data_IF_017059708074
#
_entry.id   IF_017059708074
#
_cell.length_a   1.000
_cell.length_b   1.000
_cell.length_c   1.000
_cell.angle_alpha   90.00
_cell.angle_beta   90.00
_cell.angle_gamma   90.00
#
_symmetry.space_group_name_H-M   'P 1'
#
loop_
_entity.id
_entity.type
_entity.pdbx_description
1 polymer ?
#
# COMPACT_ATOMS: atom_id res chain seq x y z
N UNK A 1 12.47 -7.47 5.63
CA UNK A 1 11.86 -6.03 4.67
C UNK A 1 12.82 -4.67 5.14
N UNK A 2 13.07 -3.92 3.98
CA UNK A 2 13.92 -2.53 4.06
C UNK A 2 13.08 -1.85 5.16
N UNK A 3 13.53 -0.09 5.80
CA UNK A 3 13.38 0.35 6.42
C UNK A 3 11.75 1.15 5.47
N UNK A 4 10.74 1.50 5.68
CA UNK A 4 9.84 2.39 5.19
C UNK A 4 10.81 3.55 4.83
N UNK A 5 10.97 3.85 3.56
CA UNK A 5 11.19 5.15 3.45
C UNK A 5 10.28 6.56 3.20
N UNK A 6 10.73 7.55 3.51
CA UNK A 6 9.99 9.03 3.48
C UNK A 6 9.06 9.32 2.57
N UNK A 7 9.68 8.53 1.16
CA UNK A 7 9.21 8.91 -0.19
C UNK A 7 9.22 7.72 -0.69
N UNK A 8 7.85 7.42 -1.49
CA UNK A 8 7.96 6.42 -2.78
C UNK A 8 6.97 7.00 -3.72
N UNK A 9 7.86 6.58 -5.32
CA UNK A 9 7.71 7.48 -6.40
C UNK A 9 7.58 8.79 -6.03
N UNK A 10 8.29 9.58 -5.20
CA UNK A 10 8.07 11.08 -5.21
C UNK A 10 6.89 11.33 -4.35
N UNK A 11 6.08 10.63 -3.90
CA UNK A 11 4.87 10.62 -2.89
C UNK A 11 5.36 10.70 -1.63
N UNK A 12 5.06 11.52 -0.36
CA UNK A 12 5.09 11.38 0.69
C UNK A 12 4.57 10.16 1.29
N UNK A 13 4.97 9.43 2.08
CA UNK A 13 4.22 7.98 2.68
C UNK A 13 3.61 8.35 4.10
N UNK A 14 2.41 8.49 3.99
CA UNK A 14 1.42 9.33 5.30
C UNK A 14 1.14 7.77 6.62
N UNK A 15 1.15 6.41 6.07
CA UNK A 15 1.26 5.53 6.88
C UNK A 15 1.44 4.25 6.07
N UNK A 16 2.22 3.02 6.75
CA UNK A 16 2.52 2.50 6.20
C UNK A 16 2.87 0.98 7.08
N UNK A 17 2.62 -0.31 6.18
CA UNK A 17 2.15 -1.50 7.52
C UNK A 17 2.81 -2.90 6.19
N UNK A 18 4.09 -3.48 6.83
CA UNK A 18 4.31 -4.40 6.30
C UNK A 18 3.63 -5.09 5.86
N UNK A 19 3.21 -6.55 5.10
CA UNK A 19 2.34 -7.63 5.17
C UNK A 19 3.35 -8.63 5.78
N UNK A 20 2.58 -9.08 6.62
CA UNK A 20 3.17 -10.48 7.41
C UNK A 20 2.15 -11.37 7.38
N UNK A 21 2.16 -12.55 8.59
CA UNK A 21 1.16 -13.24 8.87
C UNK A 21 -0.35 -13.03 9.50
N UNK A 22 -0.22 -11.47 10.16
CA UNK A 22 -0.90 -11.28 10.73
C UNK A 22 -2.09 -10.82 9.29
N UNK A 23 -1.86 -10.69 7.89
CA UNK A 23 -2.59 -10.51 6.94
C UNK A 23 -3.28 -11.64 5.99
N UNK A 24 -4.20 -11.34 5.84
CA UNK A 24 -4.62 -12.78 4.66
C UNK A 24 -4.74 -12.23 3.33
N UNK A 25 -4.05 -12.38 2.05
CA UNK A 25 -4.62 -11.79 0.84
C UNK A 25 -5.18 -12.42 0.25
N UNK A 26 -6.84 -11.69 0.06
CA UNK A 26 -8.04 -12.27 0.19
C UNK A 26 -7.96 -12.85 -1.76
N UNK A 27 -7.20 -12.01 -2.50
CA UNK A 27 -8.01 -12.16 -3.69
C UNK A 27 -8.83 -11.60 -4.41
N UNK A 28 -9.22 -10.86 -3.73
CA UNK A 28 -10.68 -9.81 -3.79
C UNK A 28 -9.92 -8.99 -4.96
N UNK A 29 -8.70 -8.25 -5.23
CA UNK A 29 -8.07 -7.71 -6.45
C UNK A 29 -7.18 -8.53 -6.86
N UNK A 30 -7.25 -8.53 -7.81
CA UNK A 30 -5.84 -8.98 -8.51
C UNK A 30 -5.48 -7.96 -9.79
N UNK A 31 -3.96 -7.95 -9.67
CA UNK A 31 -3.02 -7.07 -10.16
C UNK A 31 -2.38 -7.52 -11.48
N UNK A 32 -2.34 -7.31 -12.57
CA UNK A 32 -2.23 -8.08 -13.55
C UNK A 32 -1.23 -6.73 -14.62
N UNK A 33 0.23 -7.14 -14.47
CA UNK A 33 0.84 -6.05 -15.45
C UNK A 33 1.88 -6.91 -16.46
N UNK A 34 1.56 -6.05 -17.43
CA UNK A 34 2.32 -6.66 -18.57
C UNK A 34 2.01 -8.26 -18.87
N UNK A 35 0.62 -8.96 -18.76
CA UNK A 35 -0.29 -9.96 -18.77
C UNK A 35 0.68 -11.09 -17.39
N UNK A 36 1.19 -10.39 -16.51
CA UNK A 36 1.88 -11.55 -15.54
C UNK A 36 0.95 -10.87 -14.22
N UNK A 37 0.27 -11.87 -13.98
CA UNK A 37 -0.53 -11.97 -12.27
C UNK A 37 0.53 -11.74 -11.58
N UNK A 38 0.59 -10.45 -10.63
CA UNK A 38 1.46 -9.76 -9.76
C UNK A 38 1.45 -11.05 -7.93
N UNK A 39 2.32 -11.22 -7.20
CA UNK A 39 2.67 -11.68 -6.46
C UNK A 39 2.00 -10.78 -5.24
N UNK A 40 1.12 -11.36 -4.22
CA UNK A 40 0.82 -10.77 -3.32
C UNK A 40 2.38 -9.35 -2.88
N UNK A 41 1.70 -8.34 -2.02
CA UNK A 41 2.37 -7.26 -1.76
C UNK A 41 3.06 -7.54 -0.70
N UNK A 42 4.70 -7.07 -0.42
CA UNK A 42 5.38 -7.21 0.99
C UNK A 42 4.78 -6.24 1.93
N UNK A 43 4.23 -5.04 1.58
CA UNK A 43 3.93 -3.87 2.23
C UNK A 43 3.20 -2.63 1.60
N UNK A 44 2.56 -2.28 2.39
CA UNK A 44 1.47 -1.33 1.75
C UNK A 44 1.70 0.30 2.26
N UNK A 45 1.67 1.31 1.67
CA UNK A 45 1.64 2.41 1.71
C UNK A 45 0.72 3.65 1.31
N UNK A 46 0.49 4.05 1.82
CA UNK A 46 -0.60 5.37 1.89
C UNK A 46 0.48 6.36 1.43
N UNK A 47 0.26 6.87 0.45
CA UNK A 47 1.11 8.22 -0.13
C UNK A 47 0.26 9.54 -0.57
N UNK A 48 1.02 10.46 -0.88
CA UNK A 48 0.34 11.51 -0.87
C UNK A 48 1.68 12.56 -1.83
N UNK A 49 1.25 12.91 -3.16
CA UNK A 49 1.91 14.48 -3.57
C UNK A 49 1.90 15.44 -3.06
N UNK A 50 3.00 16.30 -3.24
CA UNK A 50 2.92 17.25 -2.29
C UNK A 50 1.85 18.35 -3.06
N UNK A 51 1.20 19.36 -2.16
CA UNK A 51 0.04 20.00 -2.97
C UNK A 51 -1.51 19.01 -3.11
N UNK A 52 -1.45 17.89 -2.97
CA UNK A 52 -2.82 17.44 -3.11
C UNK A 52 -3.17 16.75 -2.36
N UNK A 53 -4.90 16.60 -2.14
CA UNK A 53 -5.56 16.47 -1.22
C UNK A 53 -5.98 14.62 -1.09
N UNK A 54 -5.98 13.98 -2.00
CA UNK A 54 -5.86 12.57 -2.93
C UNK A 54 -4.50 12.07 -2.02
N UNK A 55 -4.94 10.44 -2.24
CA UNK A 55 -3.94 9.53 -1.71
C UNK A 55 -4.01 8.35 -2.42
N UNK A 56 -3.05 7.71 -2.61
CA UNK A 56 -2.76 6.60 -3.00
C UNK A 56 -2.23 5.34 -2.52
N UNK A 57 -3.40 3.91 -2.54
CA UNK A 57 -2.50 3.31 -1.80
C UNK A 57 -1.71 2.08 -2.84
N UNK A 58 -0.39 2.28 -2.30
CA UNK A 58 0.84 1.79 -3.07
C UNK A 58 0.60 0.18 -2.44
N UNK A 59 0.62 -0.53 -3.35
CA UNK A 59 1.25 -2.51 -3.29
C UNK A 59 3.14 -2.13 -3.43
N UNK A 60 3.65 -2.69 -2.54
CA UNK A 60 4.98 -2.48 -2.44
C UNK A 60 5.69 -3.73 -2.68
N UNK A 61 7.07 -4.26 -3.00
CA UNK A 61 7.98 -4.98 -2.36
C UNK A 61 8.36 -4.97 -1.66
N UNK A 62 9.53 -6.18 -1.30
CA UNK A 62 10.25 -5.72 -0.76
C UNK A 62 11.51 -4.76 0.08
N UNK A 63 11.70 -4.09 -1.30
CA UNK A 63 12.40 -2.95 -1.10
C UNK A 63 11.77 -1.24 -0.92
N UNK A 64 10.34 -1.89 -0.69
CA UNK A 64 8.98 -0.43 -0.83
C UNK A 64 9.18 0.06 -2.20
N UNK A 65 9.79 -0.63 -3.05
CA UNK A 65 9.41 -0.19 -4.68
C UNK A 65 7.93 -0.28 -4.79
N UNK A 66 7.03 0.77 -5.59
CA UNK A 66 5.72 0.58 -5.79
C UNK A 66 5.64 -0.65 -7.12
N UNK A 67 4.92 -1.81 -6.82
CA UNK A 67 4.70 -1.96 -7.76
C UNK A 67 3.01 -2.18 -8.53
N UNK A 68 2.05 -1.76 -7.61
CA UNK A 68 0.37 -1.48 -7.82
C UNK A 68 0.44 0.26 -7.04
N UNK A 69 -0.59 0.44 -7.64
CA UNK A 69 -1.37 1.53 -6.82
C UNK A 69 -2.87 1.71 -7.12
N UNK A 70 -3.33 2.49 -6.62
CA UNK A 70 -4.88 2.58 -6.65
C UNK A 70 -5.29 4.21 -6.19
N UNK A 71 -5.94 5.19 -6.55
CA UNK A 71 -6.21 6.52 -6.09
C UNK A 71 -7.49 6.34 -5.25
N UNK A 72 -7.49 7.27 -4.23
CA UNK A 72 -8.36 7.28 -3.16
C UNK A 72 -8.68 9.02 -3.07
N UNK A 73 -10.28 9.49 -2.67
CA UNK A 73 -10.20 10.66 -2.62
C UNK A 73 -9.09 10.85 -0.93
N UNK A 74 -9.87 9.92 -0.03
CA UNK A 74 -9.61 10.04 1.20
C UNK A 74 -8.78 8.73 1.74
N UNK A 75 -7.77 8.91 3.29
CA UNK A 75 -6.88 8.24 3.54
C UNK A 75 -8.42 6.72 4.25
N UNK A 76 -9.01 7.51 4.84
CA UNK A 76 -10.42 6.31 4.93
C UNK A 76 -10.60 5.73 3.76
N UNK A 77 -10.38 5.77 2.59
CA UNK A 77 -10.98 4.82 1.74
C UNK A 77 -9.94 4.19 1.45
N UNK A 78 -8.44 4.65 1.34
CA UNK A 78 -7.09 3.64 1.17
C UNK A 78 -7.07 2.96 2.27
N UNK A 79 -7.35 3.19 3.09
CA UNK A 79 -7.72 1.93 4.49
C UNK A 79 -8.31 1.12 4.07
N UNK A 80 -9.66 1.29 3.72
CA UNK A 80 -10.74 0.40 3.34
C UNK A 80 -10.61 -0.71 2.07
N UNK A 81 -9.89 0.02 1.17
CA UNK A 81 -9.22 -0.72 -0.26
C UNK A 81 -8.04 -1.69 0.66
N UNK A 82 -7.45 -1.28 1.24
CA UNK A 82 -6.56 -2.25 1.93
C UNK A 82 -6.79 -3.61 2.49
N UNK A 83 -7.72 -3.10 3.39
CA UNK A 83 -8.48 -4.23 4.21
C UNK A 83 -9.36 -5.33 3.32
N UNK A 84 -10.00 -4.61 2.23
CA UNK A 84 -10.64 -5.43 1.30
C UNK A 84 -9.52 -6.19 0.45
N UNK A 85 -8.17 -5.73 0.38
CA UNK A 85 -7.16 -6.94 -0.32
C UNK A 85 -6.07 -7.23 0.76
N UNK A 86 -6.30 -7.08 1.78
CA UNK A 86 -4.94 -7.57 2.53
C UNK A 86 -5.76 -7.56 4.22
N UNK A 87 -7.07 -8.32 4.54
CA UNK A 87 -7.41 -8.56 5.87
C UNK A 87 -6.58 -8.97 7.47
N UNK A 88 -7.12 -7.66 8.02
CA UNK A 88 -6.21 -7.20 9.07
C UNK A 88 -5.27 -5.97 9.24
N UNK A 89 -5.13 -5.40 7.69
CA UNK A 89 -4.41 -4.81 7.53
C UNK A 89 -4.59 -2.94 8.17
N UNK A 90 -6.33 -2.92 8.66
CA UNK A 90 -6.84 -1.71 9.50
C UNK A 90 -6.33 -1.54 10.75
N UNK A 91 -5.51 -2.94 11.32
CA UNK A 91 -5.12 -2.85 12.46
C UNK A 91 -3.63 -2.68 12.60
N UNK A 92 -2.93 -2.80 11.55
CA UNK A 92 -1.49 -2.76 11.51
C UNK A 92 -0.68 -1.53 10.97
N UNK A 93 -1.69 -0.33 10.71
CA UNK A 93 -1.05 0.85 10.32
C UNK A 93 0.01 1.39 11.19
N UNK A 94 1.09 1.89 10.71
CA UNK A 94 2.24 3.20 11.10
C UNK A 94 2.44 4.36 10.24
N UNK A 95 3.17 5.03 11.33
CA UNK A 95 3.27 6.90 10.81
C UNK A 95 4.77 6.44 10.86
N UNK A 96 5.30 6.24 9.70
CA UNK A 96 6.70 6.91 9.52
C UNK A 96 7.56 8.16 10.33
N UNK A 97 8.65 7.71 10.60
CA UNK A 97 9.75 8.41 11.03
C UNK A 97 10.01 9.62 10.68
#
# INVERSE_FOLDING_TARGET
MEPTPLKIDGATVVLFTPIDERHRHTGNCRQIVAGILQEPAAGLAICRYDGKENVYLFGCDEHWSCVTDTWHQTIEEAMRQAEFEYEGSSATWLRPN
#
